data_IF_876400771717
#
_entry.id   IF_876400771717
#
_cell.length_a   1.000
_cell.length_b   1.000
_cell.length_c   1.000
_cell.angle_alpha   90.00
_cell.angle_beta   90.00
_cell.angle_gamma   90.00
#
_symmetry.space_group_name_H-M   'P 1'
#
loop_
_entity.id
_entity.type
_entity.pdbx_description
1 polymer ?
#
# COMPACT_ATOMS: atom_id res chain seq x y z
N UNK A 1 6.65 -0.29 0.14
CA UNK A 1 5.24 -1.12 1.52
C UNK A 1 4.75 -0.33 1.38
N UNK A 2 3.26 -0.89 1.19
CA UNK A 2 2.00 -0.54 1.10
C UNK A 2 0.94 -1.37 1.75
N UNK A 3 -0.50 -0.62 2.29
CA UNK A 3 -0.69 -1.42 3.32
C UNK A 3 -1.85 -2.14 2.21
N UNK A 4 -2.11 -3.09 2.74
CA UNK A 4 -3.23 -4.04 1.57
C UNK A 4 -4.34 -5.06 2.47
N UNK A 5 -5.37 -5.14 2.14
CA UNK A 5 -6.58 -6.16 2.92
C UNK A 5 -6.08 -7.13 2.50
N UNK A 6 -5.80 -8.06 4.12
CA UNK A 6 -5.41 -9.71 3.92
C UNK A 6 -6.23 -10.13 5.09
N UNK A 7 -5.96 -11.56 4.66
CA UNK A 7 -6.27 -12.24 6.07
C UNK A 7 -4.72 -12.83 6.23
N UNK A 8 -5.15 -13.33 7.69
CA UNK A 8 -3.99 -13.73 8.17
C UNK A 8 -4.02 -15.57 8.77
N UNK A 9 -3.35 -16.14 8.74
CA UNK A 9 -3.52 -17.42 9.15
C UNK A 9 -2.07 -18.64 8.86
N UNK A 10 -2.07 -19.13 10.02
CA UNK A 10 -0.77 -19.94 10.05
C UNK A 10 0.69 -19.03 10.33
N UNK A 11 0.83 -18.20 10.59
CA UNK A 11 1.59 -17.02 10.50
C UNK A 11 1.78 -16.52 9.03
N UNK A 12 1.14 -16.67 7.75
CA UNK A 12 1.09 -16.40 7.03
C UNK A 12 0.01 -15.51 6.38
N UNK A 13 0.09 -13.89 5.51
CA UNK A 13 -0.70 -13.13 4.85
C UNK A 13 -1.14 -13.87 3.88
N UNK A 14 -2.19 -13.22 3.03
CA UNK A 14 -2.87 -13.26 2.15
C UNK A 14 -3.51 -12.39 1.68
N UNK A 15 -3.36 -11.96 0.36
CA UNK A 15 -4.14 -10.50 -0.25
C UNK A 15 -5.42 -11.11 -0.42
N UNK A 16 -6.73 -9.82 -0.10
CA UNK A 16 -7.49 -9.95 -0.92
C UNK A 16 -7.71 -9.71 -2.06
N UNK A 17 -8.02 -10.73 -3.05
CA UNK A 17 -8.10 -10.44 -4.49
C UNK A 17 -9.77 -10.17 -5.23
N UNK A 18 -9.50 -9.63 -6.10
CA UNK A 18 -10.87 -8.90 -6.82
C UNK A 18 -11.10 -7.84 -5.87
N UNK A 19 -10.99 -7.35 -5.39
CA UNK A 19 -11.35 -5.92 -4.87
C UNK A 19 -11.81 -4.75 -5.52
N UNK A 20 -13.13 -4.34 -6.20
CA UNK A 20 -13.20 -3.58 -6.48
C UNK A 20 -12.75 -2.10 -5.97
N UNK A 21 -12.03 -0.76 -6.66
CA UNK A 21 -11.40 0.13 -6.36
C UNK A 21 -12.15 1.52 -7.19
N UNK A 22 -13.01 2.01 -6.44
CA UNK A 22 -13.53 3.23 -7.35
C UNK A 22 -12.74 4.65 -7.29
N UNK A 23 -13.56 5.50 -8.52
CA UNK A 23 -12.46 6.10 -8.11
C UNK A 23 -12.05 7.30 -6.67
N UNK A 24 -13.08 7.55 -6.30
CA UNK A 24 -12.89 8.29 -4.72
C UNK A 24 -11.54 6.97 -4.17
N UNK A 25 -11.46 6.05 -4.30
CA UNK A 25 -10.29 5.30 -3.13
C UNK A 25 -9.35 5.40 -4.03
N UNK A 26 -9.53 5.12 -5.46
CA UNK A 26 -8.10 5.17 -6.21
C UNK A 26 -7.44 6.49 -5.94
N UNK A 27 -8.54 8.01 -5.87
CA UNK A 27 -7.55 9.18 -5.33
C UNK A 27 -7.15 8.93 -4.07
N UNK A 28 -7.59 8.47 -2.97
CA UNK A 28 -7.08 8.36 -1.77
C UNK A 28 -5.97 7.33 -2.04
N UNK A 29 -5.52 6.34 -2.44
CA UNK A 29 -4.34 5.40 -2.92
C UNK A 29 -3.01 6.33 -3.23
N UNK A 30 -3.60 6.86 -4.30
CA UNK A 30 -2.62 7.68 -4.87
C UNK A 30 -1.68 8.66 -3.83
N UNK A 31 -2.60 9.70 -2.84
CA UNK A 31 -2.08 10.66 -2.31
C UNK A 31 -1.10 9.76 -1.31
N UNK A 32 -1.44 8.27 -0.46
CA UNK A 32 -0.67 7.66 0.55
C UNK A 32 0.30 7.44 -0.44
N UNK A 33 0.37 6.66 -1.95
CA UNK A 33 1.45 6.44 -2.25
C UNK A 33 2.48 7.37 -2.48
N UNK A 34 1.96 8.54 -2.77
CA UNK A 34 3.02 9.92 -2.95
C UNK A 34 3.54 10.09 -1.95
N UNK A 35 2.96 9.94 -0.61
CA UNK A 35 3.93 10.49 0.49
C UNK A 35 4.82 8.92 1.09
N UNK A 36 4.13 7.77 0.54
CA UNK A 36 5.59 6.62 0.96
C UNK A 36 6.87 7.26 0.03
N UNK A 37 6.10 7.92 -1.33
CA UNK A 37 7.79 7.87 -2.24
C UNK A 37 8.62 9.05 -1.80
N UNK A 38 7.80 9.89 -1.34
CA UNK A 38 8.55 11.11 -0.80
C UNK A 38 9.46 10.65 0.80
N UNK A 39 8.90 9.60 1.50
CA UNK A 39 9.74 9.53 2.10
C UNK A 39 10.47 8.75 2.25
N UNK A 40 10.45 7.37 1.40
CA UNK A 40 11.33 7.00 0.73
C UNK A 40 12.78 7.19 -0.14
N UNK A 41 12.69 8.41 -0.97
CA UNK A 41 13.21 9.55 -1.73
C UNK A 41 14.30 10.15 -0.49
N UNK A 42 13.36 10.33 0.70
CA UNK A 42 14.00 10.94 1.92
C UNK A 42 15.49 10.31 2.87
N UNK A 43 14.93 8.85 2.34
CA UNK A 43 15.95 8.22 3.13
C UNK A 43 16.95 6.99 1.88
N UNK A 44 16.74 7.60 1.12
CA UNK A 44 17.36 6.63 -0.18
C UNK A 44 19.01 7.09 -0.11
N UNK A 45 19.53 8.05 0.77
CA UNK A 45 20.73 7.96 1.03
C UNK A 45 20.93 7.52 1.70
N UNK A 46 20.72 5.94 2.75
CA UNK A 46 21.11 5.79 3.88
C UNK A 46 21.22 4.13 3.30
N UNK A 47 21.04 3.98 1.92
CA UNK A 47 20.38 2.38 1.43
C UNK A 47 21.47 2.22 0.22
#
# INVERSE_FOLDING_TARGET
MFGFPVTCADGEYKIVEDLPVDAFSQECINKTLKELQDEQAGVAHML
#
